data_IF_384938187950
#
_entry.id   IF_384938187950
#
_cell.length_a   1.000
_cell.length_b   1.000
_cell.length_c   1.000
_cell.angle_alpha   90.00
_cell.angle_beta   90.00
_cell.angle_gamma   90.00
#
_symmetry.space_group_name_H-M   'P 1'
#
loop_
_entity.id
_entity.type
_entity.pdbx_description
1 polymer ?
#
# COMPACT_ATOMS: atom_id res chain seq x y z
N UNK A 1 -20.63 77.00 -21.31
CA UNK A 1 -20.06 76.48 -21.80
C UNK A 1 -18.44 75.59 -20.97
N UNK A 2 -18.24 74.29 -20.44
CA UNK A 2 -16.76 73.62 -20.22
C UNK A 2 -16.53 73.88 -19.08
N UNK A 3 -15.97 73.35 -18.08
CA UNK A 3 -15.31 71.81 -18.02
C UNK A 3 -15.60 71.28 -16.21
N UNK A 4 -15.72 70.16 -16.32
CA UNK A 4 -15.75 69.10 -15.61
C UNK A 4 -14.49 69.70 -13.95
N UNK A 5 -15.33 70.15 -12.94
CA UNK A 5 -14.56 69.77 -11.63
C UNK A 5 -15.43 68.62 -11.42
N UNK A 6 -14.48 67.30 -11.11
CA UNK A 6 -14.88 66.67 -10.34
C UNK A 6 -13.97 65.05 -10.50
N UNK A 7 -13.02 64.90 -11.62
CA UNK A 7 -12.61 63.83 -11.66
C UNK A 7 -11.35 63.49 -11.65
N UNK A 8 -10.29 64.10 -10.54
CA UNK A 8 -9.02 64.76 -10.71
C UNK A 8 -8.79 64.29 -8.95
N UNK A 9 -9.18 63.76 -8.54
CA UNK A 9 -9.10 63.85 -6.92
C UNK A 9 -9.03 61.95 -6.56
N UNK A 10 -9.54 61.51 -7.32
CA UNK A 10 -10.17 60.24 -7.31
C UNK A 10 -8.56 58.90 -7.83
N UNK A 11 -8.00 59.62 -8.69
CA UNK A 11 -6.99 58.59 -9.45
C UNK A 11 -5.90 58.79 -8.58
N UNK A 12 -5.52 59.47 -7.68
CA UNK A 12 -4.42 59.60 -7.04
C UNK A 12 -4.58 59.14 -5.35
N UNK A 13 -5.04 58.24 -5.36
CA UNK A 13 -5.69 57.44 -4.42
C UNK A 13 -5.49 55.81 -4.30
N UNK A 14 -5.14 55.52 -5.64
CA UNK A 14 -4.71 53.68 -5.64
C UNK A 14 -3.58 53.50 -6.28
N UNK A 15 -2.94 54.99 -5.92
CA UNK A 15 -0.99 54.21 -5.86
C UNK A 15 -0.53 53.80 -4.72
N UNK A 16 -1.41 53.64 -3.58
CA UNK A 16 0.03 53.95 -2.76
C UNK A 16 -0.85 52.57 -1.42
N UNK A 17 -1.37 51.08 -2.25
CA UNK A 17 -1.69 50.11 -1.71
C UNK A 17 -0.36 49.11 -2.13
N UNK A 18 1.05 49.51 -2.11
CA UNK A 18 1.76 48.41 -2.09
C UNK A 18 1.58 47.16 -1.35
N UNK A 19 1.43 45.99 -2.03
CA UNK A 19 1.33 44.51 -1.64
C UNK A 19 2.51 44.50 -0.73
N UNK A 20 2.49 44.51 0.34
CA UNK A 20 2.95 43.84 1.59
C UNK A 20 1.84 42.90 2.26
N UNK A 21 1.90 41.88 0.61
CA UNK A 21 1.29 40.59 1.73
C UNK A 21 2.60 39.49 2.23
N UNK A 22 2.90 40.09 3.28
CA UNK A 22 4.03 39.31 3.90
C UNK A 22 3.38 39.01 5.05
N UNK A 23 2.01 38.98 5.56
CA UNK A 23 1.84 38.39 6.60
C UNK A 23 1.69 36.51 6.70
N UNK A 24 3.25 36.42 7.12
CA UNK A 24 3.49 34.92 7.44
C UNK A 24 2.39 34.47 8.65
N UNK A 25 1.66 33.94 7.64
CA UNK A 25 0.65 32.99 8.82
C UNK A 25 1.33 32.25 9.85
N UNK A 26 0.87 32.49 10.83
CA UNK A 26 1.62 31.98 12.19
C UNK A 26 1.21 30.27 11.43
N UNK A 27 2.75 29.81 11.93
CA UNK A 27 2.55 28.28 11.26
C UNK A 27 1.59 27.55 12.65
N UNK A 28 0.43 26.75 12.36
CA UNK A 28 -0.49 26.34 13.08
C UNK A 28 0.28 25.61 14.26
N UNK A 29 0.35 25.94 15.38
CA UNK A 29 0.97 25.37 16.62
C UNK A 29 0.91 23.43 16.59
N UNK A 30 -0.70 23.16 15.86
CA UNK A 30 -0.44 22.16 15.74
C UNK A 30 0.00 21.31 14.63
N UNK A 31 0.43 22.20 13.67
CA UNK A 31 1.41 21.59 12.76
C UNK A 31 2.80 21.84 13.05
N UNK A 32 3.33 22.10 13.62
CA UNK A 32 4.82 22.04 14.79
C UNK A 32 4.79 20.57 15.86
N UNK A 33 4.75 19.69 15.22
CA UNK A 33 4.85 18.11 15.72
C UNK A 33 6.76 18.75 15.91
N UNK A 34 6.77 19.07 17.44
CA UNK A 34 8.02 19.04 18.01
C UNK A 34 8.41 17.76 18.33
N UNK A 35 8.41 16.66 17.60
CA UNK A 35 8.76 15.64 17.82
C UNK A 35 9.98 15.47 18.03
N UNK A 36 10.99 15.18 18.91
CA UNK A 36 12.66 15.09 19.09
C UNK A 36 13.42 15.06 18.04
N UNK A 37 13.91 16.60 17.90
CA UNK A 37 15.02 16.01 16.64
C UNK A 37 15.73 15.46 16.70
N UNK A 38 15.91 14.55 15.03
CA UNK A 38 16.71 13.75 15.08
C UNK A 38 18.29 13.90 15.91
N UNK A 39 18.48 12.49 15.85
CA UNK A 39 20.25 12.40 16.47
C UNK A 39 21.26 12.09 14.92
N UNK A 40 21.13 13.46 14.72
CA UNK A 40 22.07 13.66 13.22
C UNK A 40 21.62 13.47 11.89
N UNK A 41 22.04 14.48 10.96
CA UNK A 41 21.29 14.45 9.69
C UNK A 41 21.27 13.44 9.11
N UNK A 42 19.63 13.15 8.40
CA UNK A 42 19.40 11.94 7.31
C UNK A 42 20.51 11.74 6.24
N UNK A 43 20.72 10.78 5.97
CA UNK A 43 21.82 10.46 4.88
C UNK A 43 21.39 8.86 4.35
N UNK A 44 21.24 8.94 2.94
CA UNK A 44 21.08 7.70 1.93
C UNK A 44 22.17 7.79 0.68
N UNK A 45 23.00 6.40 0.59
CA UNK A 45 24.06 6.91 -0.26
C UNK A 45 24.37 4.84 -0.80
N UNK A 46 24.85 4.72 -1.94
CA UNK A 46 25.13 3.51 -2.62
C UNK A 46 26.32 3.83 -3.39
N UNK A 47 26.82 2.88 -3.64
CA UNK A 47 28.11 2.75 -4.84
C UNK A 47 27.44 1.82 -5.82
N UNK A 48 27.76 2.62 -6.82
CA UNK A 48 27.58 2.07 -8.59
C UNK A 48 28.89 2.44 -9.67
N UNK A 49 28.45 1.83 -10.80
CA UNK A 49 29.63 2.49 -11.50
C UNK A 49 31.09 2.92 -11.17
N UNK A 50 31.53 2.50 -9.90
CA UNK A 50 32.76 3.10 -9.26
C UNK A 50 32.48 4.24 -8.88
N UNK A 51 31.50 4.41 -8.80
CA UNK A 51 31.77 6.40 -7.92
C UNK A 51 30.60 5.46 -6.41
N UNK A 52 30.56 6.81 -5.22
CA UNK A 52 29.45 6.78 -4.61
C UNK A 52 28.47 8.00 -4.54
N UNK A 53 27.80 7.34 -5.26
CA UNK A 53 25.91 8.01 -5.23
C UNK A 53 25.60 7.98 -3.96
N UNK A 54 25.63 9.57 -3.72
CA UNK A 54 24.49 10.00 -2.24
C UNK A 54 23.78 11.28 -2.53
N UNK A 55 22.24 10.75 -1.86
CA UNK A 55 21.27 11.87 -2.82
C UNK A 55 21.39 12.87 -1.97
N UNK A 56 20.28 13.69 -2.17
CA UNK A 56 20.01 15.45 -1.22
C UNK A 56 18.91 15.21 -0.58
N UNK A 57 17.89 14.48 -0.73
CA UNK A 57 16.96 14.11 0.26
C UNK A 57 16.40 12.34 -0.07
N UNK A 58 16.31 11.92 1.28
CA UNK A 58 15.81 10.97 1.60
C UNK A 58 14.39 11.14 2.91
N UNK A 59 13.65 9.78 2.12
CA UNK A 59 12.38 10.23 3.37
C UNK A 59 11.88 8.25 3.25
N UNK A 60 11.05 7.69 4.27
CA UNK A 60 10.38 6.81 4.05
C UNK A 60 9.55 7.08 4.72
N UNK A 61 8.42 5.86 4.56
CA UNK A 61 6.69 5.07 4.74
C UNK A 61 6.96 4.02 5.59
N UNK A 62 6.90 4.30 6.49
CA UNK A 62 6.44 2.51 7.41
C UNK A 62 4.72 2.40 7.96
N UNK A 63 3.86 1.17 7.15
CA UNK A 63 2.63 1.76 7.20
C UNK A 63 2.21 0.09 6.57
N UNK A 64 1.14 -0.21 7.39
CA UNK A 64 0.17 -1.23 6.39
C UNK A 64 0.76 -2.67 5.96
N UNK A 65 1.71 -3.11 7.04
CA UNK A 65 2.86 -3.95 6.68
C UNK A 65 3.83 -3.91 5.63
N UNK A 66 4.57 -2.66 5.48
CA UNK A 66 5.15 -2.31 4.36
C UNK A 66 6.32 -1.12 5.14
N UNK A 67 7.56 -1.38 4.66
CA UNK A 67 8.44 -0.45 4.64
C UNK A 67 8.65 0.35 3.29
N UNK A 68 8.67 1.98 2.47
CA UNK A 68 9.68 1.88 1.39
C UNK A 68 10.60 3.08 2.18
N UNK A 69 11.87 3.12 1.76
CA UNK A 69 13.27 4.16 1.32
C UNK A 69 13.23 4.04 0.37
N UNK A 70 13.48 5.66 -0.21
CA UNK A 70 13.50 6.52 -1.26
C UNK A 70 14.60 7.80 -1.07
N UNK A 71 15.73 7.39 -1.58
CA UNK A 71 16.70 8.83 -2.12
C UNK A 71 16.53 9.59 -3.08
N UNK A 72 16.37 10.37 -3.13
CA UNK A 72 16.50 11.04 -4.11
C UNK A 72 17.50 12.18 -4.52
N UNK A 73 17.86 12.45 -5.59
CA UNK A 73 19.21 13.03 -6.13
C UNK A 73 18.44 14.62 -6.78
N UNK A 74 18.56 15.64 -6.17
CA UNK A 74 18.54 16.90 -6.91
C UNK A 74 19.54 17.61 -7.54
N UNK A 75 19.21 18.40 -8.73
CA UNK A 75 18.05 18.38 -9.48
C UNK A 75 17.52 17.76 -10.64
N UNK A 76 18.81 16.64 -10.76
CA UNK A 76 18.22 15.55 -11.67
C UNK A 76 17.25 14.08 -11.17
N UNK A 77 16.48 14.08 -10.12
CA UNK A 77 15.44 13.08 -9.84
C UNK A 77 16.03 12.27 -10.31
N UNK A 78 16.81 11.31 -10.24
CA UNK A 78 17.41 10.13 -10.48
C UNK A 78 17.07 10.01 -8.46
N UNK A 79 16.80 8.61 -8.08
CA UNK A 79 16.23 7.84 -7.06
C UNK A 79 16.57 6.25 -6.86
N UNK A 80 16.53 6.10 -6.01
CA UNK A 80 16.75 4.76 -5.41
C UNK A 80 15.87 4.19 -4.47
N UNK A 81 15.30 3.49 -4.58
CA UNK A 81 13.92 2.93 -3.73
C UNK A 81 13.54 2.00 -3.42
N UNK A 82 13.66 1.56 -2.06
CA UNK A 82 14.03 0.09 -1.67
C UNK A 82 12.36 0.09 -0.86
N UNK A 83 11.46 -1.02 -1.52
CA UNK A 83 10.36 -1.68 -0.45
C UNK A 83 10.34 -3.38 0.05
N UNK A 84 10.01 -3.01 1.39
CA UNK A 84 9.97 -4.33 1.94
C UNK A 84 8.67 -4.82 2.28
N UNK A 85 8.14 -5.73 2.69
CA UNK A 85 7.22 -6.72 3.04
C UNK A 85 7.64 -6.92 4.30
N UNK A 86 7.24 -6.17 5.60
CA UNK A 86 7.52 -5.34 6.77
C UNK A 86 7.62 -4.61 7.47
N UNK A 87 7.26 -4.61 9.01
CA UNK A 87 7.52 -3.26 9.35
C UNK A 87 8.08 -3.47 10.55
N UNK A 88 9.30 -4.23 10.51
CA UNK A 88 10.19 -4.54 11.58
C UNK A 88 11.79 -4.36 11.60
N UNK A 89 12.62 -4.31 12.36
CA UNK A 89 14.25 -4.70 11.69
C UNK A 89 14.38 -5.77 11.85
N UNK A 90 14.97 -6.38 10.43
CA UNK A 90 15.66 -7.55 9.81
C UNK A 90 15.98 -6.77 8.86
N UNK A 91 16.49 -8.15 8.17
CA UNK A 91 17.00 -8.90 6.66
C UNK A 91 15.65 -9.14 5.78
N UNK A 92 15.78 -8.70 4.97
CA UNK A 92 14.93 -8.68 4.10
C UNK A 92 15.41 -9.02 2.49
N UNK A 93 15.47 -10.22 2.54
CA UNK A 93 16.42 -10.53 1.00
C UNK A 93 15.24 -10.54 -0.69
N UNK A 94 15.43 -10.56 -1.73
CA UNK A 94 14.61 -10.41 -2.78
C UNK A 94 13.98 -11.32 -3.14
N UNK A 95 14.19 -12.82 -2.82
CA UNK A 95 13.54 -13.79 -3.31
C UNK A 95 12.06 -13.73 -2.09
N UNK A 96 12.22 -13.47 -0.89
CA UNK A 96 11.29 -12.60 0.38
C UNK A 96 10.70 -11.92 0.16
N UNK A 97 10.45 -11.04 -1.32
CA UNK A 97 9.54 -9.76 -1.42
C UNK A 97 10.02 -8.31 -1.84
N UNK A 98 11.57 -8.58 -1.53
CA UNK A 98 12.13 -7.59 -1.06
C UNK A 98 12.27 -6.38 -2.26
N UNK A 99 11.77 -5.84 -2.67
CA UNK A 99 12.00 -4.61 -4.40
C UNK A 99 13.15 -3.51 -3.52
N UNK A 100 13.86 -3.70 -5.02
CA UNK A 100 14.72 -2.55 -4.88
C UNK A 100 14.77 -1.55 -6.38
N UNK A 101 14.82 -0.47 -6.90
CA UNK A 101 15.44 0.33 -7.96
C UNK A 101 15.92 1.19 -7.98
N UNK A 102 16.15 1.90 -8.93
CA UNK A 102 17.15 2.61 -9.70
C UNK A 102 16.26 3.36 -10.53
N UNK A 103 16.02 4.89 -10.82
CA UNK A 103 15.66 5.54 -11.68
C UNK A 103 16.62 6.71 -12.45
N UNK A 104 17.19 6.69 -13.72
CA UNK A 104 17.90 8.09 -13.73
C UNK A 104 17.34 8.91 -13.23
N UNK A 105 16.23 9.64 -13.80
CA UNK A 105 15.70 10.50 -13.26
C UNK A 105 14.10 10.62 -13.24
N UNK A 106 13.16 11.38 -12.46
CA UNK A 106 11.89 11.38 -12.31
C UNK A 106 10.83 11.22 -13.38
N UNK A 107 11.70 10.91 -14.92
CA UNK A 107 10.79 10.77 -16.07
C UNK A 107 11.10 9.46 -17.17
N UNK A 108 12.21 9.29 -16.61
CA UNK A 108 12.84 7.62 -16.81
C UNK A 108 11.53 6.66 -16.99
N UNK A 109 11.29 6.26 -18.65
CA UNK A 109 10.68 5.29 -18.85
C UNK A 109 11.18 4.04 -18.50
N UNK A 110 13.18 3.52 -18.56
CA UNK A 110 13.37 2.83 -18.44
C UNK A 110 14.42 2.79 -17.33
N UNK A 111 14.23 1.95 -16.02
CA UNK A 111 14.67 1.91 -14.90
C UNK A 111 15.80 0.54 -14.36
N UNK A 112 15.99 0.36 -13.56
CA UNK A 112 16.98 -0.85 -13.22
C UNK A 112 16.26 -1.52 -11.88
N UNK A 113 15.82 -2.48 -11.88
CA UNK A 113 15.42 -3.43 -10.99
C UNK A 113 16.20 -4.67 -10.71
N UNK A 114 15.42 -5.09 -9.19
CA UNK A 114 16.50 -6.16 -8.66
C UNK A 114 16.11 -7.62 -9.37
N UNK A 115 14.74 -7.86 -10.20
CA UNK A 115 14.68 -8.63 -11.37
C UNK A 115 15.17 -8.61 -12.60
N UNK A 116 15.78 -9.81 -12.62
CA UNK A 116 16.34 -10.01 -14.09
C UNK A 116 14.68 -10.53 -14.62
N UNK A 117 14.41 -9.71 -16.25
CA UNK A 117 13.43 -10.02 -16.46
C UNK A 117 13.72 -11.19 -17.61
N UNK A 118 14.85 -11.77 -17.98
CA UNK A 118 15.11 -12.72 -18.50
C UNK A 118 15.00 -14.14 -17.69
N UNK A 119 14.83 -14.16 -16.28
CA UNK A 119 14.70 -14.74 -15.57
C UNK A 119 13.55 -15.36 -14.55
N UNK A 120 12.36 -16.26 -14.98
CA UNK A 120 11.18 -16.49 -13.73
C UNK A 120 11.67 -15.56 -12.31
N UNK A 121 10.93 -14.48 -11.59
CA UNK A 121 10.56 -14.63 -10.45
C UNK A 121 12.09 -14.97 -9.45
N UNK A 122 12.99 -14.40 -9.72
CA UNK A 122 14.12 -14.24 -8.83
C UNK A 122 14.68 -13.27 -8.16
N UNK A 123 13.98 -12.10 -7.63
CA UNK A 123 14.75 -10.89 -7.52
C UNK A 123 15.71 -11.26 -6.16
N UNK A 124 16.89 -10.13 -6.44
CA UNK A 124 18.15 -10.43 -5.68
C UNK A 124 18.21 -9.26 -5.26
N UNK A 125 19.26 -9.37 -4.20
CA UNK A 125 20.17 -8.35 -3.36
C UNK A 125 19.09 -8.99 -2.18
N UNK A 126 19.25 -7.72 -0.79
CA UNK A 126 18.85 -7.61 0.48
C UNK A 126 18.97 -6.26 0.73
N UNK A 127 18.07 -6.17 1.83
CA UNK A 127 17.44 -5.06 2.86
C UNK A 127 17.68 -4.88 4.07
N UNK A 128 18.72 -4.51 4.86
CA UNK A 128 18.81 -4.60 6.26
C UNK A 128 18.37 -3.60 6.90
N UNK A 129 17.09 -3.54 7.84
CA UNK A 129 16.42 -2.54 9.07
C UNK A 129 17.02 -2.83 9.92
N UNK A 130 18.20 -1.86 10.22
CA UNK A 130 18.74 -1.69 11.37
C UNK A 130 18.44 -1.57 12.27
N UNK A 131 17.46 -0.04 12.38
CA UNK A 131 16.46 0.45 13.33
C UNK A 131 15.55 0.95 12.77
N UNK A 132 14.64 0.94 13.80
CA UNK A 132 13.35 1.87 13.70
C UNK A 132 12.72 2.80 14.91
N UNK A 133 13.27 3.95 14.98
CA UNK A 133 13.37 4.50 16.07
C UNK A 133 11.54 5.63 15.79
N UNK A 134 10.73 5.15 16.70
CA UNK A 134 9.50 5.54 17.09
C UNK A 134 9.19 6.87 17.53
N UNK A 135 10.61 6.82 18.63
CA UNK A 135 10.09 8.43 19.26
C UNK A 135 10.92 9.38 18.36
N UNK A 136 11.77 9.37 17.74
CA UNK A 136 12.59 10.11 17.06
C UNK A 136 11.55 10.69 15.00
N UNK A 137 10.69 8.99 14.84
CA UNK A 137 10.14 9.05 13.55
C UNK A 137 11.08 9.06 12.89
N UNK A 138 12.62 8.00 12.71
CA UNK A 138 13.50 7.43 11.85
C UNK A 138 13.75 6.04 11.75
N UNK A 139 14.05 5.86 10.52
CA UNK A 139 14.57 4.61 9.90
C UNK A 139 16.10 4.24 9.21
N UNK A 140 16.71 3.45 10.22
CA UNK A 140 18.41 3.32 9.13
C UNK A 140 17.84 1.51 9.06
N UNK A 141 19.43 1.33 8.08
CA UNK A 141 19.84 0.45 7.20
C UNK A 141 20.63 0.32 6.48
N UNK A 142 21.27 -0.70 5.50
CA UNK A 142 21.48 -0.93 4.37
C UNK A 142 21.01 -2.07 3.63
N UNK A 143 21.99 -1.84 2.14
CA UNK A 143 21.14 -2.66 1.11
C UNK A 143 22.05 -2.53 0.29
N UNK A 144 22.11 -3.96 -0.58
CA UNK A 144 22.79 -4.26 -1.94
C UNK A 144 21.50 -4.85 -3.26
N UNK A 145 22.15 -4.78 -4.21
CA UNK A 145 21.48 -5.09 -5.21
C UNK A 145 22.50 -5.48 -6.46
N UNK A 146 21.86 -6.17 -7.34
CA UNK A 146 22.08 -5.90 -8.83
C UNK A 146 21.36 -5.62 -9.60
N UNK A 147 20.89 -4.60 -10.08
CA UNK A 147 19.90 -3.77 -10.88
C UNK A 147 19.64 -4.26 -12.53
N UNK A 148 18.81 -4.65 -12.66
CA UNK A 148 18.97 -5.42 -14.20
C UNK A 148 17.93 -4.03 -14.68
N UNK A 149 17.75 -3.74 -16.28
CA UNK A 149 16.86 -2.76 -17.06
C UNK A 149 15.34 -3.58 -17.18
N UNK A 150 14.74 -2.86 -16.90
CA UNK A 150 13.04 -3.01 -17.26
C UNK A 150 12.67 -3.25 -18.60
N UNK A 151 13.52 -3.01 -19.78
CA UNK A 151 13.47 -3.35 -20.98
C UNK A 151 14.23 -4.72 -21.84
N UNK A 152 13.38 -5.56 -21.75
CA UNK A 152 13.54 -6.45 -22.57
C UNK A 152 14.70 -6.83 -23.87
N UNK A 153 14.30 -5.67 -24.38
CA UNK A 153 14.49 -5.72 -25.81
C UNK A 153 15.83 -5.34 -26.52
N UNK A 154 16.52 -4.69 -25.07
CA UNK A 154 17.81 -3.75 -25.67
C UNK A 154 18.86 -4.63 -24.77
N UNK A 155 19.18 -5.63 -24.24
CA UNK A 155 20.21 -6.66 -23.56
C UNK A 155 20.90 -6.15 -22.58
N UNK A 156 20.27 -4.68 -22.12
CA UNK A 156 21.67 -3.69 -21.13
C UNK A 156 22.65 -4.49 -20.61
N UNK A 157 23.43 -4.64 -20.33
CA UNK A 157 24.30 -4.69 -18.93
C UNK A 157 23.67 -4.53 -17.30
N UNK A 158 23.86 -5.30 -16.35
CA UNK A 158 23.45 -5.14 -15.25
C UNK A 158 24.19 -4.33 -14.65
N UNK A 159 23.74 -3.12 -13.49
CA UNK A 159 24.95 -2.51 -12.58
C UNK A 159 24.43 -2.76 -11.48
N UNK A 160 25.66 -3.38 -10.68
CA UNK A 160 25.94 -4.07 -9.20
C UNK A 160 26.14 -2.91 -8.07
N UNK A 161 24.94 -2.89 -7.16
CA UNK A 161 24.80 -1.84 -6.25
C UNK A 161 25.17 -1.86 -5.27
N UNK A 162 26.33 -1.53 -4.57
CA UNK A 162 27.29 -2.37 -3.35
C UNK A 162 26.96 -1.03 -2.32
N UNK A 163 27.57 -1.14 -1.03
CA UNK A 163 27.76 -0.28 0.93
C UNK A 163 26.56 0.34 0.35
N UNK A 164 25.24 0.03 -0.01
CA UNK A 164 24.05 0.86 0.48
C UNK A 164 23.60 0.82 1.87
N UNK A 165 23.38 2.16 2.43
CA UNK A 165 23.46 2.62 3.48
C UNK A 165 21.90 3.62 3.57
N UNK A 166 21.65 3.97 4.19
CA UNK A 166 20.59 4.84 4.84
C UNK A 166 20.42 4.77 6.37
N UNK A 167 20.93 6.26 6.81
CA UNK A 167 21.24 6.60 8.25
C UNK A 167 19.89 7.77 8.59
N UNK A 168 18.91 7.32 9.60
CA UNK A 168 18.56 9.03 10.15
C UNK A 168 17.04 9.30 9.17
N UNK A 169 16.80 8.55 8.26
CA UNK A 169 16.16 8.48 7.16
C UNK A 169 14.35 8.99 8.16
N UNK A 170 13.77 10.12 7.84
CA UNK A 170 12.90 10.47 8.49
C UNK A 170 11.79 9.81 7.92
N UNK A 171 10.30 8.74 8.74
CA UNK A 171 9.44 8.50 8.11
C UNK A 171 8.17 8.94 8.15
N UNK A 172 7.11 9.18 7.61
CA UNK A 172 5.54 8.70 7.73
C UNK A 172 4.80 7.37 7.99
N UNK A 173 3.70 7.58 8.72
CA UNK A 173 3.05 6.46 8.72
C UNK A 173 3.11 6.03 10.40
N UNK A 174 1.98 4.75 10.38
CA UNK A 174 2.47 5.12 12.20
C UNK A 174 3.30 3.18 12.18
N UNK A 175 4.43 3.22 12.60
CA UNK A 175 4.79 2.43 13.80
C UNK A 175 3.78 2.76 15.01
N UNK A 176 3.18 2.12 15.36
CA UNK A 176 2.32 1.75 16.64
C UNK A 176 3.64 1.05 17.24
N UNK A 177 3.71 1.04 18.54
CA UNK A 177 4.78 0.18 19.00
C UNK A 177 3.68 -1.32 18.97
N UNK A 178 4.22 -1.67 17.97
CA UNK A 178 2.95 -3.17 17.51
C UNK A 178 3.34 -3.84 18.78
N UNK A 179 2.11 -4.25 19.34
CA UNK A 179 2.11 -5.01 20.59
C UNK A 179 2.19 -6.79 20.08
N UNK A 180 3.55 -6.78 21.00
CA UNK A 180 4.12 -8.19 20.36
C UNK A 180 3.09 -9.43 19.72
N UNK A 181 3.18 -9.21 18.59
CA UNK A 181 2.30 -10.50 18.20
C UNK A 181 2.23 -11.98 18.61
N UNK A 182 1.46 -12.41 19.00
CA UNK A 182 0.75 -14.11 19.89
C UNK A 182 0.14 -14.47 19.51
N UNK A 183 0.72 -16.15 18.76
CA UNK A 183 -0.23 -16.86 18.68
C UNK A 183 0.44 -18.48 19.38
N UNK A 184 -0.25 -19.12 20.72
CA UNK A 184 -0.50 -20.04 21.29
C UNK A 184 -1.85 -21.14 21.28
N UNK A 185 -1.41 -22.16 21.14
CA UNK A 185 -2.13 -23.47 21.41
C UNK A 185 -1.72 -24.58 22.50
N UNK A 186 -2.46 -25.20 23.26
CA UNK A 186 -1.95 -26.52 23.33
C UNK A 186 -2.97 -27.75 22.08
N UNK A 187 -1.84 -28.14 21.43
CA UNK A 187 -1.77 -29.74 20.73
C UNK A 187 -2.34 -30.36 21.41
N UNK A 188 -3.15 -31.52 21.89
CA UNK A 188 -3.01 -32.38 23.32
C UNK A 188 -2.20 -32.40 24.05
N UNK A 189 -1.84 -30.93 24.82
CA UNK A 189 -1.39 -30.79 25.99
C UNK A 189 -0.03 -29.92 26.12
N UNK A 190 0.37 -30.61 24.57
CA UNK A 190 1.69 -29.62 24.13
C UNK A 190 1.36 -28.48 23.83
N UNK A 191 2.61 -27.56 23.71
CA UNK A 191 2.33 -26.41 23.41
C UNK A 191 3.22 -25.92 22.12
N UNK A 192 1.97 -25.62 21.62
CA UNK A 192 2.46 -24.49 20.08
C UNK A 192 2.79 -23.39 20.44
N UNK A 193 4.03 -22.51 20.09
CA UNK A 193 3.89 -20.85 19.46
C UNK A 193 4.73 -20.83 18.25
N UNK A 194 3.33 -19.97 17.78
CA UNK A 194 3.98 -19.92 16.26
C UNK A 194 5.29 -19.38 16.51
N UNK A 195 5.95 -19.05 15.44
CA UNK A 195 6.97 -18.18 15.16
C UNK A 195 6.69 -16.87 14.26
N UNK A 196 5.30 -16.90 13.51
CA UNK A 196 4.82 -15.81 12.62
C UNK A 196 3.05 -15.99 12.82
N UNK A 197 2.42 -14.98 12.36
CA UNK A 197 1.41 -15.03 12.55
C UNK A 197 0.89 -13.98 11.64
N UNK A 198 -0.46 -14.55 11.10
CA UNK A 198 -1.07 -13.57 9.86
C UNK A 198 -2.76 -13.90 9.88
N UNK A 199 -3.22 -12.48 9.58
CA UNK A 199 -5.12 -12.59 9.42
C UNK A 199 -5.44 -11.98 8.52
N UNK A 200 -6.29 -12.30 7.95
CA UNK A 200 -6.93 -11.57 6.70
C UNK A 200 -8.62 -10.99 6.99
N UNK A 201 -9.47 -10.31 6.89
CA UNK A 201 -10.78 -9.78 7.21
C UNK A 201 -11.35 -9.21 5.99
N UNK A 202 -12.54 -9.62 5.42
CA UNK A 202 -13.07 -9.39 4.25
C UNK A 202 -14.21 -10.71 3.65
N UNK A 203 -15.07 -10.09 2.88
CA UNK A 203 -16.17 -11.28 2.28
C UNK A 203 -17.28 -11.48 3.08
N UNK A 204 -17.12 -11.20 4.30
CA UNK A 204 -17.58 -12.20 5.76
C UNK A 204 -17.42 -12.79 6.56
N UNK A 205 -16.09 -12.82 6.36
CA UNK A 205 -14.88 -14.18 7.11
C UNK A 205 -13.82 -13.03 7.27
N UNK A 206 -13.48 -14.02 8.38
CA UNK A 206 -11.80 -13.39 9.24
C UNK A 206 -11.35 -14.64 8.94
N UNK A 207 -10.14 -14.69 8.64
CA UNK A 207 -9.15 -15.94 8.70
C UNK A 207 -8.12 -15.65 9.75
N UNK A 208 -7.30 -16.56 10.38
CA UNK A 208 -6.24 -16.47 11.42
C UNK A 208 -5.37 -17.45 11.37
N UNK A 209 -4.09 -17.47 11.45
CA UNK A 209 -3.34 -18.40 11.25
C UNK A 209 -2.16 -18.34 12.04
N UNK A 210 -1.22 -19.35 12.96
CA UNK A 210 -0.09 -19.48 13.20
C UNK A 210 0.64 -19.97 12.64
N UNK A 211 2.26 -19.63 12.28
CA UNK A 211 3.29 -20.54 11.72
C UNK A 211 4.06 -21.08 12.16
N UNK A 212 5.02 -22.76 12.69
CA UNK A 212 5.75 -22.36 13.31
C UNK A 212 6.70 -23.83 12.23
N UNK A 213 8.68 -22.83 11.98
CA UNK A 213 9.35 -23.90 11.90
C UNK A 213 9.20 -23.54 10.65
N UNK A 214 10.13 -23.47 9.69
CA UNK A 214 10.86 -23.54 8.30
C UNK A 214 9.99 -24.94 7.26
N UNK A 215 9.26 -26.01 7.96
CA UNK A 215 9.02 -26.79 7.80
C UNK A 215 7.35 -26.46 7.00
N UNK A 216 6.43 -24.94 7.63
CA UNK A 216 5.26 -24.53 7.27
C UNK A 216 3.88 -25.42 8.13
N UNK A 217 4.43 -25.93 9.58
CA UNK A 217 4.02 -26.11 10.71
C UNK A 217 2.91 -25.18 11.32
N UNK A 218 1.54 -25.40 11.00
CA UNK A 218 0.47 -24.02 11.23
C UNK A 218 -0.84 -24.79 11.57
N UNK A 219 -1.56 -23.75 12.45
CA UNK A 219 -3.12 -23.77 13.02
C UNK A 219 -3.38 -22.42 12.40
N UNK A 220 -4.90 -22.85 11.67
CA UNK A 220 -5.42 -21.87 10.97
C UNK A 220 -6.94 -22.17 11.42
N UNK A 221 -7.45 -20.80 11.51
CA UNK A 221 -8.89 -20.96 11.78
C UNK A 221 -9.47 -19.99 10.78
N UNK A 222 -10.34 -20.34 10.26
CA UNK A 222 -11.56 -19.74 9.31
C UNK A 222 -13.06 -19.37 9.96
N UNK A 223 -13.33 -18.16 10.30
CA UNK A 223 -14.67 -17.43 10.82
C UNK A 223 -15.67 -17.29 10.23
N UNK A 224 -16.46 -17.03 9.68
CA UNK A 224 -17.75 -16.29 8.71
C UNK A 224 -18.31 -15.41 9.89
N UNK A 225 -17.58 -14.13 10.37
CA UNK A 225 -17.94 -13.18 11.09
C UNK A 225 -16.97 -12.16 10.00
N UNK A 226 -17.23 -10.46 10.64
CA UNK A 226 -16.19 -9.41 10.43
C UNK A 226 -16.31 -8.49 11.95
N UNK A 227 -16.72 -8.98 13.35
CA UNK A 227 -17.23 -8.27 14.14
C UNK A 227 -16.24 -8.75 15.17
N UNK A 228 -16.59 -8.63 16.30
CA UNK A 228 -16.20 -9.07 17.73
C UNK A 228 -17.16 -9.65 18.36
N UNK A 229 -16.98 -10.61 19.11
CA UNK A 229 -17.63 -11.77 19.51
C UNK A 229 -17.33 -13.33 19.56
N UNK A 230 -18.10 -14.09 20.23
CA UNK A 230 -17.83 -15.52 20.39
C UNK A 230 -18.79 -16.54 19.51
N UNK A 231 -17.99 -17.01 18.70
CA UNK A 231 -18.51 -18.01 17.64
C UNK A 231 -18.63 -19.04 18.13
N UNK A 232 -19.73 -20.69 18.28
CA UNK A 232 -18.93 -21.60 18.59
C UNK A 232 -19.46 -22.68 17.09
N UNK A 233 -20.22 -22.10 15.93
CA UNK A 233 -20.71 -23.39 14.98
C UNK A 233 -20.17 -22.28 13.68
N UNK A 234 -19.42 -21.00 13.89
CA UNK A 234 -19.60 -20.45 12.65
C UNK A 234 -17.90 -20.58 11.90
N UNK A 235 -17.19 -21.20 12.63
CA UNK A 235 -15.77 -21.34 12.59
C UNK A 235 -15.35 -22.83 12.81
N UNK A 236 -13.76 -22.92 11.43
CA UNK A 236 -13.11 -24.08 11.17
C UNK A 236 -11.97 -24.01 11.55
N UNK A 237 -10.95 -25.09 12.35
CA UNK A 237 -10.01 -25.19 12.55
C UNK A 237 -9.17 -25.65 11.59
N UNK A 238 -8.28 -25.76 10.97
CA UNK A 238 -7.14 -27.07 10.49
C UNK A 238 -5.96 -26.73 11.38
N UNK A 239 -5.00 -27.69 10.85
CA UNK A 239 -3.79 -28.08 11.58
C UNK A 239 -3.07 -28.91 10.56
N UNK A 240 -1.72 -28.70 9.68
CA UNK A 240 -0.92 -29.91 9.43
C UNK A 240 0.35 -29.64 9.81
N UNK A 241 1.18 -30.77 10.34
CA UNK A 241 2.44 -31.02 11.10
C UNK A 241 3.52 -30.18 10.00
N UNK A 242 3.57 -30.20 8.94
CA UNK A 242 4.26 -29.47 7.98
C UNK A 242 3.26 -28.43 6.32
N UNK A 243 3.70 -28.27 5.44
CA UNK A 243 3.08 -27.68 4.63
C UNK A 243 2.37 -28.99 3.65
N UNK A 244 3.32 -29.92 3.55
CA UNK A 244 3.42 -31.41 2.60
C UNK A 244 2.64 -32.34 3.07
N UNK A 245 2.20 -32.17 4.60
CA UNK A 245 1.47 -33.04 5.39
C UNK A 245 0.40 -33.39 4.90
N UNK A 246 0.49 -35.04 4.43
CA UNK A 246 -1.29 -35.32 3.43
C UNK A 246 -2.39 -35.44 4.66
N UNK A 247 -1.83 -35.67 6.19
CA UNK A 247 -2.32 -35.84 7.02
C UNK A 247 -3.13 -34.59 8.25
N UNK A 248 -4.17 -33.83 7.31
CA UNK A 248 -4.32 -32.64 7.85
C UNK A 248 -5.62 -32.73 8.68
N UNK A 249 -5.66 -32.19 9.82
CA UNK A 249 -6.58 -32.26 11.40
C UNK A 249 -7.53 -31.22 10.69
N UNK A 250 -8.98 -31.38 10.96
CA UNK A 250 -10.05 -30.34 10.93
C UNK A 250 -11.18 -29.99 11.78
N UNK A 251 -11.77 -29.45 11.83
CA UNK A 251 -12.86 -29.20 12.66
C UNK A 251 -14.27 -29.37 12.03
N UNK A 252 -13.79 -29.49 10.39
CA UNK A 252 -15.40 -29.64 10.17
C UNK A 252 -16.40 -30.75 10.22
N UNK A 253 -16.05 -31.99 10.05
CA UNK A 253 -16.33 -32.97 10.09
C UNK A 253 -17.02 -33.21 11.98
N UNK A 254 -16.73 -32.71 12.89
CA UNK A 254 -17.18 -32.76 14.13
C UNK A 254 -18.38 -31.84 14.56
N UNK A 255 -19.37 -32.09 15.44
CA UNK A 255 -20.62 -31.43 15.90
C UNK A 255 -20.14 -30.41 16.50
N UNK A 256 -20.71 -29.12 17.07
CA UNK A 256 -20.17 -28.18 18.10
C UNK A 256 -18.23 -28.58 18.16
N UNK A 257 -17.71 -28.69 17.44
CA UNK A 257 -16.34 -28.73 17.16
C UNK A 257 -15.38 -27.57 18.32
N UNK A 258 -15.95 -26.70 18.47
CA UNK A 258 -15.20 -25.43 19.39
C UNK A 258 -15.89 -23.77 19.51
N UNK A 259 -15.01 -23.59 20.04
CA UNK A 259 -15.08 -21.96 19.54
C UNK A 259 -14.41 -21.12 19.61
N UNK A 260 -14.16 -19.77 19.09
CA UNK A 260 -13.46 -19.01 19.19
C UNK A 260 -14.61 -17.47 20.15
N UNK A 261 -13.63 -16.71 20.22
CA UNK A 261 -14.01 -15.52 21.06
C UNK A 261 -12.64 -14.25 19.92
N UNK A 262 -13.29 -13.15 19.08
CA UNK A 262 -12.88 -12.62 18.72
C UNK A 262 -12.78 -11.51 19.53
N UNK A 263 -12.23 -10.88 20.67
CA UNK A 263 -12.27 -9.82 21.97
C UNK A 263 -12.14 -8.85 21.64
N UNK A 264 -10.72 -8.33 20.42
CA UNK A 264 -10.70 -6.90 19.67
C UNK A 264 -10.32 -6.60 18.92
N UNK A 265 -10.45 -6.28 17.83
CA UNK A 265 -10.64 -5.54 16.32
C UNK A 265 -9.56 -4.18 16.59
N UNK A 266 -8.86 -3.73 16.63
CA UNK A 266 -8.19 -2.50 16.43
C UNK A 266 -7.77 -2.18 15.11
N UNK A 267 -9.09 -1.71 14.50
CA UNK A 267 -8.98 -0.82 13.43
C UNK A 267 -8.25 1.10 13.07
N UNK A 268 -7.30 0.97 14.04
CA UNK A 268 -6.61 1.83 13.92
C UNK A 268 -5.34 1.31 13.62
N UNK A 269 -4.63 0.39 14.35
CA UNK A 269 -3.13 -0.44 14.08
C UNK A 269 -3.41 -1.65 13.03
N UNK A 270 -4.42 -2.00 13.07
CA UNK A 270 -5.02 -3.41 11.82
C UNK A 270 -4.69 -4.61 12.57
N UNK A 271 -4.61 -4.50 13.64
CA UNK A 271 -4.80 -6.17 14.87
C UNK A 271 -5.96 -6.75 15.28
N UNK A 272 -6.08 -7.91 15.43
CA UNK A 272 -6.82 -8.98 15.72
C UNK A 272 -6.33 -9.55 16.97
N UNK A 273 -7.17 -9.16 18.20
CA UNK A 273 -6.77 -10.17 19.33
C UNK A 273 -7.92 -11.42 19.55
N UNK A 274 -8.15 -12.07 20.25
CA UNK A 274 -8.98 -13.58 20.87
C UNK A 274 -8.74 -14.81 21.64
N UNK A 275 -9.49 -15.53 21.79
CA UNK A 275 -8.97 -16.67 22.19
C UNK A 275 -9.57 -18.21 21.41
N UNK A 276 -9.30 -19.24 21.82
CA UNK A 276 -10.16 -20.29 20.54
C UNK A 276 -9.92 -21.81 21.50
N UNK A 277 -10.88 -22.42 21.01
CA UNK A 277 -10.59 -23.86 21.60
C UNK A 277 -11.68 -24.98 20.46
N UNK A 278 -10.66 -25.68 19.86
CA UNK A 278 -11.57 -27.06 19.57
C UNK A 278 -11.11 -28.35 19.58
N UNK A 279 -11.80 -29.02 18.71
CA UNK A 279 -11.30 -30.79 18.14
C UNK A 279 -11.79 -30.47 17.11
N UNK A 280 -10.16 -31.48 16.74
CA UNK A 280 -10.04 -31.64 15.18
C UNK A 280 -9.91 -33.09 14.41
N UNK A 281 -10.55 -33.41 13.74
CA UNK A 281 -10.04 -35.00 13.07
C UNK A 281 -9.44 -35.19 11.97
N UNK A 282 -8.91 -36.29 11.56
CA UNK A 282 -8.03 -36.54 10.42
C UNK A 282 -9.02 -37.41 9.24
N UNK A 283 -8.40 -37.61 8.53
CA UNK A 283 -9.50 -38.42 7.24
C UNK A 283 -9.30 -40.50 8.22
N UNK A 284 -8.45 -40.54 9.14
CA UNK A 284 -8.13 -41.81 10.09
C UNK A 284 -8.85 -41.92 11.19
N UNK A 285 -10.10 -40.90 11.36
CA UNK A 285 -10.39 -40.61 12.64
C UNK A 285 -9.90 -40.18 13.93
N UNK A 286 -8.43 -40.30 14.01
CA UNK A 286 -7.56 -39.61 14.57
C UNK A 286 -8.33 -38.10 15.37
N UNK A 287 -8.61 -37.81 16.47
CA UNK A 287 -8.96 -36.91 17.22
C UNK A 287 -7.73 -35.94 17.62
N UNK A 288 -7.56 -34.49 17.66
CA UNK A 288 -6.59 -33.50 18.24
C UNK A 288 -7.63 -32.69 19.06
N UNK A 289 -6.70 -32.47 20.25
CA UNK A 289 -7.37 -31.44 21.21
C UNK A 289 -6.57 -30.04 21.18
N UNK A 290 -6.87 -28.92 20.68
CA UNK A 290 -6.50 -27.91 20.76
C UNK A 290 -7.42 -26.98 21.77
N UNK A 291 -6.46 -26.48 22.92
CA UNK A 291 -6.76 -25.68 24.03
C UNK A 291 -5.83 -24.97 24.57
N UNK A 292 -6.69 -23.93 25.25
CA UNK A 292 -5.53 -22.71 25.67
C UNK A 292 -5.13 -21.71 24.62
N UNK A 293 -6.28 -22.00 23.48
CA UNK A 293 -5.48 -20.71 22.37
C UNK A 293 -6.19 -20.00 22.35
N UNK A 294 -4.99 -18.78 22.27
CA UNK A 294 -4.59 -17.16 22.59
C UNK A 294 -3.80 -16.76 21.32
N UNK A 295 -4.62 -15.96 20.86
CA UNK A 295 -3.60 -14.82 19.57
C UNK A 295 -3.84 -13.16 20.46
N UNK A 296 -3.05 -12.54 19.66
CA UNK A 296 -2.73 -11.29 20.40
C UNK A 296 -2.09 -10.51 19.68
N UNK A 297 -2.92 -9.27 19.21
CA UNK A 297 -2.36 -8.22 17.99
C UNK A 297 -2.14 -8.94 17.34
N UNK A 298 -2.73 -9.82 16.40
CA UNK A 298 -2.09 -10.47 14.82
C UNK A 298 -2.60 -9.57 13.87
N UNK A 299 -1.69 -9.08 12.96
CA UNK A 299 -2.07 -7.97 11.96
C UNK A 299 -2.46 -8.78 11.60
N UNK A 300 -3.80 -7.92 10.20
CA UNK A 300 -4.86 -8.32 9.48
C UNK A 300 -4.69 -7.35 8.46
N UNK A 301 -4.73 -8.14 7.20
CA UNK A 301 -5.42 -7.33 6.22
C UNK A 301 -6.48 -7.49 5.70
N UNK A 302 -7.12 -6.38 5.14
CA UNK A 302 -8.59 -6.58 4.68
C UNK A 302 -8.99 -7.44 3.31
N UNK A 303 -9.40 -8.00 2.81
CA UNK A 303 -10.19 -8.21 1.84
C UNK A 303 -11.40 -7.28 1.50
N UNK A 304 -11.42 -6.55 0.01
CA UNK A 304 -12.95 -6.01 0.04
C UNK A 304 -14.14 -6.26 0.46
N UNK A 305 -14.77 -5.88 0.89
CA UNK A 305 -16.19 -6.25 0.95
C UNK A 305 -17.04 -5.82 -0.22
N UNK A 306 -17.81 -6.77 -0.25
CA UNK A 306 -19.03 -6.53 -1.58
C UNK A 306 -19.45 -5.45 -1.85
N UNK A 307 -19.51 -4.49 -1.33
CA UNK A 307 -20.33 -3.16 -0.98
C UNK A 307 -19.36 -2.28 -1.73
N UNK A 308 -18.39 -2.72 -2.23
CA UNK A 308 -17.47 -1.28 -3.25
C UNK A 308 -18.16 -1.42 -4.73
N UNK A 309 -18.71 -0.38 -4.99
CA UNK A 309 -18.79 -0.30 -6.48
C UNK A 309 -17.95 0.41 -7.19
N UNK A 310 -17.38 -0.28 -8.31
CA UNK A 310 -16.42 -0.09 -9.50
C UNK A 310 -16.86 -0.48 -10.84
N UNK A 311 -17.39 0.05 -11.54
CA UNK A 311 -18.07 -0.48 -12.77
C UNK A 311 -17.89 0.82 -14.06
N UNK A 312 -17.70 0.46 -15.46
CA UNK A 312 -17.82 1.05 -16.49
C UNK A 312 -17.99 0.45 -17.78
N UNK A 313 -18.50 1.47 -18.62
CA UNK A 313 -18.53 0.86 -19.50
C UNK A 313 -17.46 0.90 -20.87
N UNK A 314 -16.75 -0.11 -21.23
CA UNK A 314 -15.51 -0.08 -21.97
C UNK A 314 -15.84 -0.15 -23.34
N UNK A 315 -15.51 -0.06 -24.19
CA UNK A 315 -15.98 -0.43 -25.90
C UNK A 315 -17.39 -0.61 -26.05
N UNK A 316 -18.56 0.27 -25.26
CA UNK A 316 -20.04 -0.31 -25.87
C UNK A 316 -20.16 -1.62 -24.54
N UNK A 317 -19.11 -2.40 -24.18
CA UNK A 317 -19.13 -3.51 -23.14
C UNK A 317 -19.40 -3.00 -21.75
N UNK A 318 -20.55 -2.81 -20.67
CA UNK A 318 -20.60 -3.02 -19.21
C UNK A 318 -19.70 -4.06 -18.74
N UNK A 319 -18.89 -3.36 -17.59
CA UNK A 319 -17.72 -4.06 -16.79
C UNK A 319 -18.07 -3.70 -15.40
N UNK A 320 -18.40 -5.06 -14.22
CA UNK A 320 -18.44 -4.36 -13.02
C UNK A 320 -16.80 -5.40 -12.58
N UNK A 321 -16.39 -4.13 -11.53
CA UNK A 321 -15.17 -4.76 -11.08
C UNK A 321 -15.53 -4.72 -9.62
N UNK A 322 -16.09 -5.14 -9.03
CA UNK A 322 -16.93 -4.91 -7.69
C UNK A 322 -15.86 -5.94 -6.90
N UNK A 323 -15.85 -7.27 -7.17
CA UNK A 323 -15.20 -7.88 -6.77
C UNK A 323 -13.90 -7.87 -6.71
N UNK A 324 -12.94 -7.21 -7.63
CA UNK A 324 -11.50 -6.67 -7.78
C UNK A 324 -11.23 -5.47 -8.09
N UNK A 325 -11.69 -4.59 -7.26
CA UNK A 325 -11.53 -3.37 -6.85
C UNK A 325 -10.34 -3.47 -6.09
N UNK A 326 -9.12 -2.22 -6.45
CA UNK A 326 -8.10 -2.31 -4.41
C UNK A 326 -7.88 -0.73 -4.48
N UNK A 327 -7.67 -0.45 -3.62
CA UNK A 327 -7.94 1.58 -3.42
C UNK A 327 -6.78 1.21 -2.65
N UNK A 328 -5.99 2.83 -2.61
CA UNK A 328 -5.10 2.91 -2.02
C UNK A 328 -4.68 4.41 -1.67
N UNK A 329 -3.77 4.89 -0.88
CA UNK A 329 -3.97 6.77 -0.85
C UNK A 329 -2.70 6.70 -0.85
N UNK A 330 -1.88 7.19 -1.12
CA UNK A 330 -0.05 7.54 -2.10
C UNK A 330 0.06 8.87 -1.49
N UNK A 331 0.82 8.89 -0.73
CA UNK A 331 1.69 9.91 -0.81
C UNK A 331 2.76 10.62 -1.62
N UNK A 332 2.57 11.62 -2.72
CA UNK A 332 3.95 11.76 -3.51
C UNK A 332 4.53 12.90 -3.08
N UNK A 333 4.44 13.72 -2.30
CA UNK A 333 5.61 14.74 -1.36
C UNK A 333 5.30 16.29 -2.39
N UNK A 334 4.04 15.96 -3.28
CA UNK A 334 3.13 16.68 -4.18
C UNK A 334 1.75 17.30 -3.50
N UNK A 335 1.56 16.23 -2.56
CA UNK A 335 -0.03 16.37 -2.40
C UNK A 335 -0.29 14.45 -1.56
N UNK A 336 -1.16 13.30 -1.30
CA UNK A 336 -2.02 12.51 -1.32
C UNK A 336 -2.49 12.46 -2.26
N UNK A 337 -2.79 11.38 -3.28
CA UNK A 337 -3.68 10.58 -4.08
C UNK A 337 -4.66 9.40 -3.88
N UNK A 338 -5.49 9.42 -3.65
CA UNK A 338 -6.34 8.42 -3.94
C UNK A 338 -6.56 7.64 -5.16
N UNK A 339 -5.69 6.23 -5.18
CA UNK A 339 -5.93 5.00 -6.29
C UNK A 339 -7.12 4.31 -6.46
N UNK A 340 -7.89 4.13 -7.64
CA UNK A 340 -9.03 3.04 -7.24
C UNK A 340 -8.46 2.39 -8.73
N UNK A 341 -8.86 1.17 -8.40
CA UNK A 341 -8.18 0.45 -9.51
C UNK A 341 -8.83 -1.07 -10.00
N UNK A 342 -9.49 -1.38 -10.85
CA UNK A 342 -10.69 -2.98 -11.03
C UNK A 342 -9.89 -3.34 -12.28
N UNK A 343 -9.74 -4.52 -12.17
CA UNK A 343 -9.07 -5.39 -13.08
C UNK A 343 -10.23 -6.18 -13.60
N UNK A 344 -10.11 -6.79 -14.37
CA UNK A 344 -10.72 -8.29 -14.60
C UNK A 344 -10.11 -9.82 -14.91
N UNK A 345 -11.28 -10.41 -14.91
CA UNK A 345 -10.50 -12.12 -15.01
C UNK A 345 -8.64 -12.37 -16.29
N UNK A 346 -8.87 -11.27 -16.98
CA UNK A 346 -7.71 -11.35 -17.86
C UNK A 346 -7.02 -9.79 -17.72
N UNK A 347 -7.00 -9.01 -16.62
CA UNK A 347 -5.67 -8.37 -16.35
C UNK A 347 -6.19 -6.99 -16.91
N UNK A 348 -7.11 -6.91 -18.14
CA UNK A 348 -7.67 -5.66 -18.50
C UNK A 348 -8.33 -5.45 -17.56
N UNK A 349 -8.39 -3.50 -17.22
CA UNK A 349 -9.02 -2.97 -16.21
C UNK A 349 -8.94 -1.36 -16.34
N UNK A 350 -9.10 -0.96 -15.49
CA UNK A 350 -9.25 0.87 -15.09
C UNK A 350 -8.45 1.04 -13.90
N UNK A 351 -7.84 2.36 -13.96
CA UNK A 351 -6.98 2.79 -12.89
C UNK A 351 -7.75 4.14 -12.97
N UNK A 352 -8.04 5.11 -11.83
CA UNK A 352 -7.98 6.09 -11.25
C UNK A 352 -6.85 7.00 -10.58
N UNK A 353 -6.71 8.11 -10.88
CA UNK A 353 -5.59 8.57 -9.65
C UNK A 353 -6.43 10.26 -9.30
N UNK A 354 -6.77 10.15 -8.04
CA UNK A 354 -7.23 11.50 -7.94
C UNK A 354 -6.84 12.39 -6.34
N UNK A 355 -6.45 13.09 -6.69
CA UNK A 355 -5.74 14.30 -5.80
C UNK A 355 -7.11 14.03 -4.31
N UNK A 356 -6.44 13.36 -2.99
CA UNK A 356 -6.80 13.66 -2.04
C UNK A 356 -7.48 14.92 -1.17
N UNK A 357 -6.97 16.25 -1.88
CA UNK A 357 -7.38 17.25 -1.43
C UNK A 357 -8.51 17.54 -1.60
N UNK A 358 -9.05 17.01 -2.95
CA UNK A 358 -10.26 17.25 -3.79
C UNK A 358 -11.67 16.73 -2.98
N UNK A 359 -12.48 17.92 -2.57
CA UNK A 359 -13.88 17.50 -2.41
C UNK A 359 -14.52 17.17 -3.24
N UNK A 360 -16.44 17.06 -3.18
CA UNK A 360 -17.20 16.63 -3.95
C UNK A 360 -17.04 18.05 -5.09
N UNK A 361 -16.90 17.62 -6.79
CA UNK A 361 -17.10 18.24 -7.58
C UNK A 361 -16.53 17.40 -9.15
N UNK A 362 -16.79 18.42 -10.16
CA UNK A 362 -16.13 18.03 -11.17
C UNK A 362 -14.56 18.13 -12.10
N UNK A 363 -13.35 17.47 -11.92
CA UNK A 363 -12.73 17.86 -12.16
C UNK A 363 -12.25 17.20 -13.61
N UNK A 364 -11.47 17.97 -14.31
CA UNK A 364 -10.56 17.56 -15.54
C UNK A 364 -9.78 16.21 -15.68
N UNK A 365 -9.68 15.21 -16.53
CA UNK A 365 -8.98 14.27 -16.32
C UNK A 365 -7.98 14.68 -17.54
N UNK A 366 -6.71 14.43 -16.89
CA UNK A 366 -5.41 15.06 -18.11
C UNK A 366 -4.42 14.12 -17.07
N UNK A 367 -3.37 14.00 -18.75
CA UNK A 367 -1.99 13.35 -18.40
C UNK A 367 -0.77 14.47 -18.02
N UNK A 368 -1.60 15.79 -17.66
CA UNK A 368 -0.29 16.81 -17.29
C UNK A 368 0.55 16.87 -15.77
N UNK A 369 1.75 16.84 -16.06
CA UNK A 369 2.48 16.83 -14.55
C UNK A 369 1.52 17.62 -13.25
N UNK A 370 1.02 17.49 -12.69
CA UNK A 370 0.42 18.05 -11.33
C UNK A 370 -1.27 18.06 -11.07
N UNK A 371 -1.78 17.31 -12.67
CA UNK A 371 -3.38 17.30 -12.77
C UNK A 371 -3.90 16.35 -11.00
N UNK A 372 -5.05 16.87 -10.94
CA UNK A 372 -5.63 16.65 -9.75
C UNK A 372 -6.77 15.07 -10.04
N UNK A 373 -6.49 15.14 -11.23
CA UNK A 373 -7.34 13.82 -11.26
C UNK A 373 -6.63 13.46 -12.74
N UNK A 374 -6.18 11.83 -12.44
CA UNK A 374 -5.97 10.95 -13.90
C UNK A 374 -6.49 9.47 -14.02
N UNK A 375 -6.86 8.88 -15.20
CA UNK A 375 -7.26 7.90 -15.16
C UNK A 375 -6.64 7.31 -16.44
N UNK A 376 -6.39 5.52 -16.60
CA UNK A 376 -5.89 5.03 -17.30
C UNK A 376 -6.54 3.84 -17.78
N UNK A 377 -6.89 3.05 -18.93
CA UNK A 377 -7.28 1.74 -19.22
C UNK A 377 -5.74 1.21 -19.70
N UNK A 378 -5.84 -0.09 -18.31
CA UNK A 378 -4.92 -1.44 -18.18
C UNK A 378 -5.26 -2.20 -18.84
N UNK A 379 -4.31 -2.44 -20.32
CA UNK A 379 -4.70 -3.68 -21.34
C UNK A 379 -4.41 -4.79 -21.04
N UNK A 380 -3.40 -5.07 -19.96
CA UNK A 380 -2.53 -6.27 -19.31
C UNK A 380 -1.89 -5.67 -18.13
N UNK A 381 -1.09 -6.86 -17.56
CA UNK A 381 -0.17 -6.65 -16.92
C UNK A 381 1.41 -5.84 -16.98
N UNK A 382 1.37 -5.62 -18.07
CA UNK A 382 2.46 -4.60 -18.33
C UNK A 382 2.00 -3.27 -19.19
N UNK A 383 0.93 -3.20 -19.64
CA UNK A 383 0.63 -1.96 -20.39
C UNK A 383 -0.44 -1.24 -20.07
N UNK A 384 -0.61 -0.03 -19.60
CA UNK A 384 -1.26 0.83 -19.25
C UNK A 384 -1.37 2.41 -20.17
N UNK A 385 -2.77 2.65 -20.76
CA UNK A 385 -2.69 3.56 -21.43
C UNK A 385 -3.26 4.42 -20.65
N UNK A 386 -2.41 6.54 -21.18
CA UNK A 386 -2.93 7.29 -20.20
C UNK A 386 -4.51 7.85 -20.97
N UNK A 387 -5.25 9.00 -20.06
CA UNK A 387 -6.18 9.14 -20.82
C UNK A 387 -5.72 10.75 -20.83
N UNK A 388 -6.42 11.08 -22.14
CA UNK A 388 -6.05 12.62 -22.47
C UNK A 388 -7.08 13.21 -21.69
N UNK A 389 -7.76 13.01 -22.14
CA UNK A 389 -9.33 13.56 -21.62
C UNK A 389 -10.34 13.61 -20.98
N UNK A 390 -11.52 13.64 -20.09
CA UNK A 390 -11.98 13.38 -19.52
C UNK A 390 -12.46 13.78 -18.34
N UNK A 391 -13.48 13.20 -17.03
CA UNK A 391 -13.78 14.39 -16.27
C UNK A 391 -14.08 13.01 -14.91
N UNK A 392 -13.71 12.90 -13.92
CA UNK A 392 -13.74 12.55 -12.75
C UNK A 392 -15.04 13.35 -12.16
N UNK A 393 -16.47 12.98 -11.76
CA UNK A 393 -16.94 14.09 -10.51
C UNK A 393 -16.98 12.78 -9.25
N UNK A 394 -16.14 13.67 -8.28
CA UNK A 394 -17.00 13.21 -6.68
C UNK A 394 -18.12 13.46 -5.63
N UNK A 395 -18.97 13.19 -6.09
CA UNK A 395 -20.40 13.14 -5.02
C UNK A 395 -19.82 13.41 -3.60
N UNK A 396 -19.41 12.68 -3.22
CA UNK A 396 -18.94 12.24 -1.16
C UNK A 396 -17.99 12.42 -1.32
N UNK A 397 -17.32 12.74 -0.54
CA UNK A 397 -16.13 12.03 0.24
C UNK A 397 -16.22 12.58 1.81
N UNK A 398 -15.65 11.35 2.44
CA UNK A 398 -15.93 11.53 4.23
C UNK A 398 -15.55 10.30 4.86
N UNK A 399 -14.64 10.83 6.19
CA UNK A 399 -14.15 9.07 6.53
C UNK A 399 -13.63 8.22 6.07
N UNK A 400 -12.62 8.28 4.72
CA UNK A 400 -12.05 7.25 4.03
C UNK A 400 -12.67 6.95 2.64
N UNK A 401 -13.69 7.53 2.78
CA UNK A 401 -14.56 7.04 1.16
C UNK A 401 -15.20 7.67 0.28
N UNK A 402 -14.90 7.63 -1.01
CA UNK A 402 -15.24 8.21 -1.32
C UNK A 402 -16.05 7.74 -2.83
N UNK A 403 -17.06 8.23 -3.25
CA UNK A 403 -18.48 8.40 -4.25
C UNK A 403 -18.81 8.99 -5.35
N UNK A 404 -18.53 8.41 -6.49
CA UNK A 404 -18.67 9.55 -7.64
C UNK A 404 -18.62 8.25 -9.39
N UNK A 405 -18.21 9.38 -10.22
CA UNK A 405 -18.48 8.74 -11.67
C UNK A 405 -17.30 9.31 -12.56
N UNK A 406 -17.03 8.66 -13.52
CA UNK A 406 -16.27 9.04 -14.14
C UNK A 406 -15.96 8.53 -15.72
N UNK A 407 -15.58 9.64 -16.64
CA UNK A 407 -15.70 8.66 -18.03
C UNK A 407 -14.55 9.70 -18.68
N UNK A 408 -13.93 9.17 -19.80
CA UNK A 408 -12.98 9.32 -20.24
C UNK A 408 -12.65 8.61 -21.57
N UNK A 409 -11.59 9.07 -22.77
CA UNK A 409 -11.12 8.17 -23.55
C UNK A 409 -9.73 8.53 -23.58
N UNK A 410 -9.41 7.20 -24.15
CA UNK A 410 -7.67 6.88 -24.70
C UNK A 410 -7.66 7.16 -26.15
N UNK A 411 -6.51 8.01 -26.53
CA UNK A 411 -6.40 8.51 -27.77
C UNK A 411 -4.88 8.21 -28.17
N UNK A 412 -4.42 7.77 -29.31
CA UNK A 412 -3.22 7.71 -29.80
C UNK A 412 -2.38 8.93 -29.40
N UNK A 413 -1.21 8.90 -29.59
CA UNK A 413 -0.13 10.41 -29.24
C UNK A 413 -0.45 10.73 -30.72
N UNK A 414 -0.48 11.59 -30.90
CA UNK A 414 -0.39 12.72 -32.24
C UNK A 414 -1.64 12.68 -32.74
N UNK A 415 -3.26 12.74 -32.11
CA UNK A 415 -4.28 13.24 -32.44
C UNK A 415 -4.57 12.13 -33.49
N UNK A 416 -6.00 11.33 -33.40
CA UNK A 416 -6.48 10.03 -33.61
C UNK A 416 -7.62 10.08 -33.61
N UNK A 417 -8.51 8.88 -34.03
CA UNK A 417 -9.82 8.12 -33.36
C UNK A 417 -9.75 7.45 -31.91
N UNK A 418 -10.49 7.64 -30.90
CA UNK A 418 -10.39 6.92 -29.61
C UNK A 418 -10.21 5.61 -29.55
N UNK A 419 -8.96 4.85 -28.77
CA UNK A 419 -8.75 3.55 -29.23
C UNK A 419 -9.09 3.17 -27.96
N UNK A 420 -9.85 3.35 -26.98
CA UNK A 420 -11.10 3.05 -25.98
C UNK A 420 -11.52 4.37 -25.22
N UNK A 421 -12.86 3.63 -25.11
CA UNK A 421 -14.24 4.63 -24.70
C UNK A 421 -14.82 4.08 -23.55
N UNK A 422 -14.78 5.26 -22.17
CA UNK A 422 -14.81 4.28 -21.15
C UNK A 422 -16.18 5.47 -20.40
N UNK A 423 -17.44 4.80 -20.59
CA UNK A 423 -18.53 5.88 -20.06
C UNK A 423 -19.46 5.14 -19.15
N UNK A 424 -20.29 6.04 -18.33
CA UNK A 424 -21.21 5.51 -17.61
C UNK A 424 -20.28 4.42 -16.17
N UNK A 425 -19.23 5.14 -15.74
CA UNK A 425 -18.14 5.10 -14.87
C UNK A 425 -18.87 5.13 -13.50
N UNK A 426 -18.69 4.19 -12.81
CA UNK A 426 -19.18 4.68 -11.29
C UNK A 426 -18.23 3.90 -10.04
N UNK A 427 -17.39 4.51 -9.26
CA UNK A 427 -17.00 4.22 -7.92
C UNK A 427 -17.96 4.75 -6.70
N UNK A 428 -17.93 3.79 -5.88
CA UNK A 428 -18.28 4.02 -4.16
C UNK A 428 -17.91 2.96 -3.08
N UNK A 429 -16.55 3.57 -3.17
CA UNK A 429 -15.26 2.82 -2.57
C UNK A 429 -14.74 3.48 -1.54
N UNK A 430 -14.34 2.12 -0.17
CA UNK A 430 -13.35 2.87 1.06
C UNK A 430 -11.87 2.55 0.51
N UNK A 431 -11.18 4.07 0.86
CA UNK A 431 -9.52 4.03 0.01
C UNK A 431 -8.37 4.70 1.41
N UNK A 432 -9.10 4.46 2.33
CA UNK A 432 -7.91 4.57 3.71
C UNK A 432 -8.50 3.92 4.77
N UNK A 433 -7.96 2.87 4.77
CA UNK A 433 -7.91 1.72 5.74
C UNK A 433 -7.31 1.55 6.74
#
# INVERSE_FOLDING_TARGET
MKKLSFLSAFILLFAAIGFTSCDSEPVDPLLIDNGPQPAGPASFKVDFNGATYATDQATAIVNAGLISVTGIKMPSGESVTLTVPGTTTGTYNGADGAMLSYHSSLSATYYYMNVNPSLEDDPNGSITITSINTTNHTISGTFNFVGYRNDVEEDAPSITFTNGAFQNVPYTGNVGPQPESLFKVKIDGAQFTADDAQATMGIGLISIAGFRGANGEYVAIIVNATTEGTYTDQAVLSYAASEDDENVYSSLLIENAGTITISDIDTVNHTISGTFSFTASNDADDEKEFTEGVFTNIPYTTENTTSDIFKATVDGTAKDYANSVITSLVDGGSGAFINIQGVDTNGSGILLVISDDLGAGTYPISNEIGSDAKAFYIVDEDTDLSALTGSVTISAKQDGHIVGTFQYVITEPGGGAPTHTITNGQFDVEYDF
#
